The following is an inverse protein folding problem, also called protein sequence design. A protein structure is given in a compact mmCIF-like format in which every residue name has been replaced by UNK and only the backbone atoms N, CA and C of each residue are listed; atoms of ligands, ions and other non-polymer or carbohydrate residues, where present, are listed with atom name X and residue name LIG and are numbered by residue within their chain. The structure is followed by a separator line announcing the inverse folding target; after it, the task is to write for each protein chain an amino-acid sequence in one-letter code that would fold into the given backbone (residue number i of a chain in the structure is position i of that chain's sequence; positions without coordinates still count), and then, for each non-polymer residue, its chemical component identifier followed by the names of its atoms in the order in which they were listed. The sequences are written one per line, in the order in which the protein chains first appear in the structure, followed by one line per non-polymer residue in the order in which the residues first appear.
data_IF_050573656860
#
_entry.id   IF_050573656860
#
_cell.length_a   1.000
_cell.length_b   1.000
_cell.length_c   1.000
_cell.angle_alpha   90.00
_cell.angle_beta   90.00
_cell.angle_gamma   90.00
#
_symmetry.space_group_name_H-M   'P 1'
#
loop_
_entity.id
_entity.type
_entity.pdbx_description
1 polymer ?
#
# COMPACT_ATOMS: atom_id res chain seq x y z
N UNK A 1 6.15 -20.47 8.82
CA UNK A 1 5.54 -19.41 7.88
C UNK A 1 5.91 -19.92 6.48
N UNK A 2 4.86 -19.22 5.01
CA UNK A 2 4.67 -20.17 3.89
C UNK A 2 6.36 -19.96 3.16
N UNK A 3 6.92 -18.63 3.69
CA UNK A 3 8.29 -18.45 2.82
C UNK A 3 9.19 -19.58 3.64
N UNK A 4 9.39 -20.30 5.08
CA UNK A 4 10.02 -21.28 4.95
C UNK A 4 10.17 -22.54 3.83
N UNK A 5 8.66 -22.62 3.97
CA UNK A 5 8.15 -24.02 2.97
C UNK A 5 9.07 -23.83 1.43
N UNK A 6 8.48 -22.54 1.21
CA UNK A 6 9.75 -22.55 -0.28
C UNK A 6 11.15 -22.57 -0.02
N UNK A 7 11.58 -22.05 0.69
CA UNK A 7 13.11 -22.27 1.24
C UNK A 7 13.77 -23.88 1.11
N UNK A 8 12.77 -24.29 1.95
CA UNK A 8 12.87 -26.17 1.85
C UNK A 8 12.84 -26.96 0.69
N UNK A 9 11.58 -26.03 -0.08
CA UNK A 9 11.81 -26.23 -1.63
C UNK A 9 13.03 -26.40 -2.27
N UNK A 10 13.41 -25.11 -2.41
CA UNK A 10 14.60 -25.10 -2.95
C UNK A 10 16.00 -25.43 -2.80
N UNK A 11 15.71 -25.77 -1.18
CA UNK A 11 17.29 -26.70 -0.87
C UNK A 11 17.08 -28.08 -1.66
N UNK A 12 15.87 -28.34 -1.46
CA UNK A 12 15.49 -29.62 -2.26
C UNK A 12 15.87 -30.59 -4.07
N UNK A 13 15.26 -28.81 -4.85
CA UNK A 13 14.37 -28.58 -6.01
C UNK A 13 15.58 -27.97 -6.83
N UNK A 14 16.35 -26.92 -6.39
CA UNK A 14 17.03 -26.16 -6.66
C UNK A 14 16.60 -24.42 -6.51
N UNK A 15 17.46 -23.18 -6.25
CA UNK A 15 16.54 -22.44 -6.51
C UNK A 15 15.48 -21.43 -7.00
N UNK A 16 15.08 -21.92 -7.97
CA UNK A 16 13.66 -21.59 -8.56
C UNK A 16 12.56 -22.72 -9.02
N UNK A 17 11.57 -22.66 -8.12
CA UNK A 17 10.54 -23.93 -8.13
C UNK A 17 9.16 -23.36 -8.36
N UNK A 18 8.62 -24.22 -8.98
CA UNK A 18 7.57 -24.14 -9.38
C UNK A 18 6.56 -24.95 -8.66
N UNK A 19 5.03 -23.83 -8.18
CA UNK A 19 4.14 -24.45 -7.45
C UNK A 19 2.74 -24.15 -7.60
N UNK A 20 1.78 -25.22 -7.75
CA UNK A 20 0.50 -25.04 -8.28
C UNK A 20 0.11 -24.70 -7.09
N UNK A 21 -0.79 -23.61 -6.83
CA UNK A 21 -1.55 -22.52 -5.79
C UNK A 21 -3.21 -22.91 -6.70
N UNK A 22 -4.10 -23.60 -6.27
CA UNK A 22 -4.95 -23.48 -6.95
C UNK A 22 -4.46 -24.27 -8.32
N UNK A 23 -5.92 -23.04 -8.88
CA UNK A 23 -5.75 -23.29 -10.44
C UNK A 23 -3.99 -22.27 -11.38
N UNK A 24 -3.33 -21.62 -10.20
CA UNK A 24 -2.23 -20.39 -11.01
C UNK A 24 -1.05 -21.32 -10.71
N UNK A 25 -0.13 -21.20 -11.49
CA UNK A 25 1.49 -21.81 -11.44
C UNK A 25 2.27 -20.52 -10.97
N UNK A 26 3.20 -20.55 -10.01
CA UNK A 26 3.80 -19.49 -9.10
C UNK A 26 4.85 -20.40 -9.39
N UNK A 27 5.95 -19.51 -9.94
CA UNK A 27 6.96 -19.34 -9.50
C UNK A 27 8.06 -18.65 -8.62
N UNK A 28 9.09 -19.59 -7.48
CA UNK A 28 9.01 -18.71 -6.77
C UNK A 28 10.77 -18.73 -6.53
N UNK A 29 11.08 -17.66 -6.72
CA UNK A 29 12.63 -17.34 -6.80
C UNK A 29 13.10 -17.16 -5.17
N UNK A 30 14.27 -18.38 -5.11
CA UNK A 30 14.58 -17.78 -3.66
C UNK A 30 15.97 -17.68 -3.54
N UNK A 31 16.54 -17.27 -4.63
CA UNK A 31 18.15 -16.25 -4.49
C UNK A 31 18.15 -14.92 -5.06
N UNK A 32 19.06 -14.07 -4.27
CA UNK A 32 19.09 -12.91 -4.48
C UNK A 32 19.76 -12.63 -6.27
N UNK A 33 20.56 -13.58 -6.97
CA UNK A 33 20.90 -13.30 -7.96
C UNK A 33 19.85 -13.95 -9.13
N UNK A 34 18.93 -14.83 -8.94
CA UNK A 34 17.82 -14.59 -9.83
C UNK A 34 16.95 -13.82 -9.57
N UNK A 35 16.70 -13.20 -8.40
CA UNK A 35 15.97 -12.08 -7.59
C UNK A 35 16.53 -10.76 -8.74
N UNK A 36 17.68 -10.33 -9.17
CA UNK A 36 18.20 -9.44 -9.39
C UNK A 36 18.18 -9.63 -11.24
N UNK A 37 18.15 -10.83 -11.51
CA UNK A 37 18.44 -11.06 -12.91
C UNK A 37 17.20 -10.61 -13.86
N UNK A 38 16.08 -11.24 -12.89
CA UNK A 38 14.74 -11.45 -13.59
C UNK A 38 13.71 -10.12 -13.00
N UNK A 39 13.69 -9.46 -12.09
CA UNK A 39 13.23 -8.16 -11.15
C UNK A 39 13.67 -7.14 -11.72
N UNK A 40 15.11 -7.16 -11.54
CA UNK A 40 15.45 -5.99 -12.00
C UNK A 40 15.82 -5.41 -13.55
N UNK A 41 16.76 -6.60 -13.87
CA UNK A 41 17.30 -6.34 -15.46
C UNK A 41 16.41 -6.92 -16.23
N UNK A 42 15.33 -7.11 -15.82
CA UNK A 42 14.48 -7.39 -16.86
C UNK A 42 12.63 -7.58 -16.53
N UNK A 43 12.71 -6.05 -15.21
CA UNK A 43 11.68 -5.91 -14.91
C UNK A 43 10.69 -5.64 -15.68
N UNK A 44 10.75 -5.02 -16.97
CA UNK A 44 9.38 -4.73 -18.05
C UNK A 44 8.83 -6.29 -18.33
N UNK A 45 9.45 -7.27 -18.07
CA UNK A 45 9.19 -8.28 -18.62
C UNK A 45 7.84 -9.06 -17.26
N UNK A 46 8.48 -8.97 -15.51
CA UNK A 46 8.26 -9.48 -14.55
C UNK A 46 7.56 -8.47 -13.55
N UNK A 47 7.25 -7.57 -14.19
CA UNK A 47 7.03 -6.10 -13.06
C UNK A 47 5.54 -5.95 -13.14
N UNK A 48 4.69 -7.27 -13.81
CA UNK A 48 3.38 -6.96 -13.51
C UNK A 48 2.59 -7.57 -12.55
N UNK A 49 1.21 -7.18 -12.26
CA UNK A 49 0.80 -7.37 -10.72
C UNK A 49 -0.53 -8.74 -11.27
N UNK A 50 -0.65 -9.57 -10.68
CA UNK A 50 -1.43 -10.59 -10.75
C UNK A 50 -3.21 -9.81 -10.89
N UNK A 51 -3.87 -10.03 -11.66
CA UNK A 51 -5.38 -9.59 -11.62
C UNK A 51 -6.09 -9.13 -10.30
N UNK A 52 -6.13 -8.78 -9.54
CA UNK A 52 -7.18 -8.56 -8.08
C UNK A 52 -8.38 -7.81 -8.43
N UNK A 53 -9.48 -8.45 -9.29
CA UNK A 53 -10.60 -8.02 -9.29
C UNK A 53 -11.40 -7.21 -8.50
N UNK A 54 -11.50 -7.95 -7.53
CA UNK A 54 -12.26 -7.41 -5.97
C UNK A 54 -11.15 -5.99 -5.23
N UNK A 55 -10.25 -6.89 -5.02
CA UNK A 55 -9.39 -5.67 -4.08
C UNK A 55 -8.88 -4.19 -5.12
N UNK A 56 -8.57 -4.26 -6.36
CA UNK A 56 -8.18 -3.17 -7.31
C UNK A 56 -9.43 -2.31 -8.13
N UNK A 57 -10.19 -3.49 -8.49
CA UNK A 57 -11.21 -2.89 -9.50
C UNK A 57 -12.20 -1.95 -8.63
N UNK A 58 -12.73 -2.87 -8.13
CA UNK A 58 -14.17 -2.86 -6.79
C UNK A 58 -13.51 -1.67 -6.07
N UNK A 59 -13.22 -2.07 -5.39
CA UNK A 59 -12.53 -1.74 -3.45
C UNK A 59 -11.48 -0.32 -3.91
N UNK A 60 -10.69 -0.32 -4.77
CA UNK A 60 -9.93 1.06 -5.13
C UNK A 60 -10.10 1.33 -6.53
N UNK A 61 -10.87 0.94 -6.73
CA UNK A 61 -11.82 2.07 -8.37
C UNK A 61 -10.61 2.18 -9.40
N UNK A 62 -9.63 0.98 -9.09
CA UNK A 62 -8.60 0.71 -10.49
C UNK A 62 -7.00 1.50 -9.88
N UNK A 63 -7.63 2.79 -8.98
CA UNK A 63 -6.42 3.67 -8.82
C UNK A 63 -5.02 3.30 -7.45
N UNK A 64 -5.10 2.18 -7.18
CA UNK A 64 -4.21 1.88 -6.15
C UNK A 64 -2.84 0.74 -7.30
N UNK A 65 -1.69 1.81 -7.09
CA UNK A 65 -0.70 1.78 -8.19
C UNK A 65 0.19 0.49 -7.27
N UNK A 66 0.03 0.00 -6.61
CA UNK A 66 0.66 -1.35 -5.88
C UNK A 66 0.05 -2.58 -6.71
N UNK A 67 -1.08 -2.13 -6.69
CA UNK A 67 -2.09 -3.55 -7.29
C UNK A 67 -2.13 -3.76 -8.92
N UNK A 68 -1.97 -2.13 -9.70
CA UNK A 68 -2.27 -2.40 -10.90
C UNK A 68 -1.61 -3.35 -11.83
N UNK A 69 -2.02 -3.70 -12.26
CA UNK A 69 -1.06 -4.32 -13.41
C UNK A 69 -0.31 -3.46 -14.60
N UNK A 70 0.53 -4.19 -14.89
CA UNK A 70 2.04 -3.24 -15.43
C UNK A 70 1.30 -3.03 -17.33
N UNK A 71 0.93 -1.15 -16.90
CA UNK A 71 0.34 -0.97 -18.14
C UNK A 71 0.20 0.77 -18.47
N UNK A 72 -0.40 1.70 -19.61
CA UNK A 72 0.16 2.49 -19.37
C UNK A 72 -0.53 3.48 -18.41
N UNK A 73 -1.81 3.13 -17.31
CA UNK A 73 -2.10 3.46 -16.13
C UNK A 73 -1.08 3.77 -14.87
N UNK A 74 -0.59 2.16 -15.15
CA UNK A 74 0.71 2.54 -13.96
C UNK A 74 1.93 3.27 -14.23
N UNK A 75 2.52 3.28 -15.69
CA UNK A 75 3.27 4.41 -16.28
C UNK A 75 3.21 5.78 -15.58
N UNK A 76 2.36 5.89 -15.66
CA UNK A 76 1.44 7.32 -15.63
C UNK A 76 1.41 7.76 -14.39
N UNK A 77 0.76 6.70 -13.59
CA UNK A 77 0.99 7.04 -12.18
C UNK A 77 2.18 7.16 -11.45
N UNK A 78 2.89 6.13 -11.81
CA UNK A 78 4.30 5.70 -11.31
C UNK A 78 5.05 6.85 -11.70
N UNK A 79 5.13 7.23 -12.62
CA UNK A 79 5.76 8.86 -13.11
C UNK A 79 5.78 9.94 -12.43
N UNK A 80 4.25 10.19 -11.82
CA UNK A 80 3.65 11.20 -11.26
C UNK A 80 4.28 11.01 -9.90
N UNK A 81 3.69 10.18 -8.86
CA UNK A 81 4.93 9.82 -7.95
C UNK A 81 5.89 9.94 -8.06
N UNK A 82 7.30 9.11 -9.16
CA UNK A 82 8.28 9.51 -9.16
C UNK A 82 8.82 11.10 -9.13
N UNK A 83 7.90 11.80 -9.36
CA UNK A 83 8.07 13.17 -9.87
C UNK A 83 7.91 14.02 -8.03
N UNK A 84 7.08 13.47 -7.21
CA UNK A 84 6.91 13.46 -5.93
C UNK A 84 7.83 13.64 -4.96
N UNK A 85 8.22 12.03 -5.11
CA UNK A 85 9.33 11.52 -3.95
C UNK A 85 10.52 11.50 -4.29
N UNK A 86 10.88 11.83 -5.78
CA UNK A 86 12.02 11.04 -6.16
C UNK A 86 13.19 11.78 -5.80
N UNK A 87 14.89 11.31 -6.07
CA UNK A 87 16.00 11.42 -5.30
C UNK A 87 16.20 13.27 -5.44
N UNK A 88 16.01 14.02 -5.94
CA UNK A 88 15.85 15.40 -6.21
C UNK A 88 14.42 16.23 -5.36
N UNK A 89 13.12 15.78 -5.32
CA UNK A 89 12.57 16.31 -4.60
C UNK A 89 12.49 15.76 -2.92
N UNK A 90 12.70 14.45 -2.56
CA UNK A 90 12.97 14.16 -1.08
C UNK A 90 13.78 15.38 -0.30
N UNK A 91 14.90 15.40 -0.39
CA UNK A 91 15.26 16.11 -0.04
C UNK A 91 14.53 17.91 0.65
N UNK A 92 13.90 18.20 0.37
CA UNK A 92 12.56 19.20 0.49
C UNK A 92 11.82 18.34 1.68
N UNK A 93 11.58 17.17 1.90
CA UNK A 93 11.47 16.32 3.56
C UNK A 93 11.94 16.64 4.53
N UNK A 94 13.61 16.66 4.30
CA UNK A 94 14.32 16.22 5.01
C UNK A 94 14.40 16.88 6.74
N UNK A 95 13.81 17.85 6.56
CA UNK A 95 13.72 19.41 7.86
C UNK A 95 12.22 18.39 8.43
N UNK A 96 11.18 17.66 7.85
CA UNK A 96 10.18 17.48 8.14
C UNK A 96 10.55 16.15 8.89
N UNK A 97 11.46 15.53 8.17
CA UNK A 97 12.03 14.28 9.01
C UNK A 97 12.88 14.07 10.30
N UNK A 98 13.92 15.18 9.89
CA UNK A 98 14.32 15.53 10.68
C UNK A 98 13.47 16.36 12.47
N UNK A 99 12.18 17.04 12.15
CA UNK A 99 11.49 17.31 13.41
C UNK A 99 11.29 16.47 13.69
N UNK A 100 10.87 14.97 13.21
CA UNK A 100 9.83 14.33 14.01
C UNK A 100 10.72 13.37 14.21
N UNK A 101 11.68 13.24 14.00
CA UNK A 101 12.88 12.28 14.77
C UNK A 101 13.32 13.06 16.02
N UNK A 102 13.01 13.70 16.04
CA UNK A 102 13.68 14.46 17.40
C UNK A 102 12.25 14.46 18.78
N UNK A 103 11.40 14.51 17.77
CA UNK A 103 9.79 14.33 18.54
C UNK A 103 10.23 12.88 18.50
N UNK A 104 10.81 12.03 18.03
CA UNK A 104 10.12 10.65 18.20
C UNK A 104 11.33 9.91 19.57
N UNK A 105 12.45 10.94 19.46
CA UNK A 105 13.40 10.63 20.32
C UNK A 105 13.29 11.42 21.82
N UNK A 106 12.65 12.37 21.82
CA UNK A 106 11.81 13.19 23.22
C UNK A 106 10.61 12.03 23.66
N UNK A 107 9.82 11.51 22.86
CA UNK A 107 8.22 10.65 23.17
C UNK A 107 8.93 9.15 23.82
N UNK A 108 10.68 8.91 23.09
CA UNK A 108 11.04 7.33 23.65
C UNK A 108 11.62 7.90 25.24
N UNK A 109 12.15 9.00 25.32
CA UNK A 109 12.48 9.57 26.54
C UNK A 109 11.40 9.40 27.78
N UNK A 110 10.35 10.09 27.19
CA UNK A 110 9.16 10.11 28.18
C UNK A 110 8.15 8.15 28.59
N UNK A 111 8.52 7.93 27.76
CA UNK A 111 7.13 6.30 27.23
C UNK A 111 8.21 5.10 26.58
N UNK A 112 9.38 4.76 26.43
CA UNK A 112 9.84 4.04 26.25
C UNK A 112 9.45 2.81 25.83
N UNK A 113 8.35 2.03 26.52
CA UNK A 113 7.81 0.85 26.32
C UNK A 113 6.59 1.09 25.41
N UNK A 114 6.48 2.28 25.02
CA UNK A 114 4.94 2.77 23.47
C UNK A 114 6.52 2.97 22.12
N UNK A 115 7.45 2.25 22.38
CA UNK A 115 8.14 2.42 21.08
C UNK A 115 7.41 2.06 19.75
N UNK A 116 6.36 1.25 19.50
CA UNK A 116 5.78 0.50 18.35
C UNK A 116 5.15 1.85 18.19
N UNK A 117 4.18 2.72 19.11
CA UNK A 117 3.11 3.46 18.48
C UNK A 117 3.63 4.83 19.00
N UNK A 118 5.11 5.06 19.23
CA UNK A 118 5.72 6.32 18.80
C UNK A 118 6.33 6.52 17.22
N UNK A 119 6.98 5.01 17.14
CA UNK A 119 6.92 4.64 15.24
C UNK A 119 6.07 5.17 14.57
N UNK A 120 5.22 4.85 14.66
CA UNK A 120 3.59 4.81 13.90
C UNK A 120 3.24 6.29 13.64
N UNK A 121 3.35 6.52 15.09
CA UNK A 121 2.89 8.24 15.04
C UNK A 121 4.13 9.53 14.06
N UNK A 122 5.09 8.45 13.93
CA UNK A 122 6.38 9.24 13.69
C UNK A 122 6.27 9.06 11.93
N UNK A 123 6.03 7.90 11.69
CA UNK A 123 5.60 7.48 9.93
C UNK A 123 4.23 7.85 9.89
N UNK A 124 3.31 7.98 10.38
CA UNK A 124 2.27 9.00 10.14
C UNK A 124 1.99 10.25 10.40
N UNK A 125 3.17 11.02 11.10
CA UNK A 125 3.36 12.86 10.43
C UNK A 125 3.84 12.73 9.47
N UNK A 126 5.05 12.14 9.24
CA UNK A 126 5.83 11.86 7.69
C UNK A 126 4.98 12.19 6.64
N UNK A 127 4.12 11.10 6.57
CA UNK A 127 2.74 10.97 5.80
C UNK A 127 2.01 12.05 5.46
N UNK A 128 1.39 11.89 6.50
CA UNK A 128 0.45 13.62 6.46
C UNK A 128 0.86 14.96 5.90
N UNK A 129 2.08 15.24 6.50
CA UNK A 129 2.76 16.53 6.30
C UNK A 129 3.34 16.71 5.28
N UNK A 130 3.69 15.66 4.45
CA UNK A 130 4.64 15.73 3.42
C UNK A 130 3.36 15.37 2.27
N UNK A 131 2.09 15.07 2.35
CA UNK A 131 1.13 14.63 1.46
C UNK A 131 -0.30 15.75 1.64
N UNK A 132 -0.69 15.85 2.58
CA UNK A 132 -1.27 16.49 3.14
C UNK A 132 -1.65 18.09 3.71
N UNK A 133 -0.42 18.46 4.21
CA UNK A 133 -0.17 19.22 4.33
C UNK A 133 -0.03 19.39 6.10
N UNK A 134 -0.65 18.39 6.77
CA UNK A 134 -0.93 18.55 8.62
C UNK A 134 -0.08 17.84 9.33
N UNK A 135 0.12 18.05 10.40
CA UNK A 135 0.92 17.43 11.22
C UNK A 135 -0.05 16.39 12.12
N UNK A 136 0.78 15.37 12.45
CA UNK A 136 -0.22 14.17 13.32
C UNK A 136 1.19 14.04 14.47
N UNK A 137 -0.15 15.08 15.32
CA UNK A 137 0.55 15.52 16.95
C UNK A 137 0.73 14.19 18.03
N UNK A 138 -0.53 13.35 17.48
CA UNK A 138 -0.27 12.63 19.00
C UNK A 138 -1.00 11.34 17.98
N UNK A 139 -0.21 9.99 18.57
CA UNK A 139 -0.79 8.73 18.07
C UNK A 139 -2.73 8.55 18.23
N UNK A 140 -2.95 9.21 19.18
CA UNK A 140 -4.54 9.22 18.96
C UNK A 140 -4.93 9.98 17.76
N UNK A 141 -4.40 10.82 17.05
CA UNK A 141 -4.99 11.34 15.48
C UNK A 141 -5.25 10.51 14.93
N UNK A 142 -6.36 10.88 14.42
CA UNK A 142 -7.50 10.32 13.42
C UNK A 142 -7.09 9.64 12.62
N UNK A 143 -5.57 9.94 11.78
CA UNK A 143 -4.59 9.85 10.88
C UNK A 143 -3.99 8.28 11.15
N UNK A 144 -3.56 8.90 12.43
CA UNK A 144 -2.87 7.38 12.94
C UNK A 144 -3.46 6.43 13.29
N UNK A 145 -4.69 6.25 13.88
CA UNK A 145 -5.51 5.34 13.62
C UNK A 145 -5.77 4.53 12.28
N UNK A 146 -6.18 5.35 11.76
CA UNK A 146 -6.60 4.84 10.67
C UNK A 146 -5.40 4.14 9.43
N UNK A 147 -4.36 4.86 9.49
CA UNK A 147 -2.99 4.17 9.20
C UNK A 147 -2.64 2.74 9.68
N UNK A 148 -2.67 2.51 11.19
CA UNK A 148 -2.96 1.28 11.88
C UNK A 148 -4.24 0.40 11.87
N UNK A 149 -5.55 0.99 11.58
CA UNK A 149 -6.35 -0.29 10.95
C UNK A 149 -6.16 -0.32 9.62
N UNK A 150 -5.89 0.27 8.62
CA UNK A 150 -5.72 0.12 7.23
C UNK A 150 -5.00 -0.70 7.14
N UNK A 151 -3.55 -1.05 7.79
CA UNK A 151 -2.44 -2.11 7.98
C UNK A 151 -2.70 -3.61 7.73
N UNK A 152 -3.96 -3.61 9.15
CA UNK A 152 -4.35 -4.70 9.42
C UNK A 152 -5.25 -5.46 8.53
N UNK A 153 -6.06 -3.66 8.13
CA UNK A 153 -7.57 -3.96 7.12
C UNK A 153 -6.49 -4.41 5.55
N UNK A 154 -5.19 -3.84 5.44
CA UNK A 154 -5.05 -4.47 3.84
C UNK A 154 -4.51 -5.98 4.07
N UNK A 155 -3.97 -6.29 5.22
CA UNK A 155 -3.49 -7.89 5.40
C UNK A 155 -4.78 -8.76 5.22
N UNK A 156 -5.68 -9.04 5.38
CA UNK A 156 -6.95 -9.03 5.25
C UNK A 156 -8.06 -9.22 4.17
N UNK A 157 -7.73 -8.09 3.51
CA UNK A 157 -8.20 -8.07 1.99
C UNK A 157 -7.12 -8.08 1.05
N UNK A 158 -6.42 -8.41 1.29
CA UNK A 158 -5.40 -8.90 -0.01
C UNK A 158 -4.80 -10.63 0.05
N UNK A 159 -5.45 -11.18 1.28
CA UNK A 159 -5.62 -12.33 1.41
C UNK A 159 -5.61 -13.12 0.31
N UNK A 160 -4.70 -13.78 -0.68
CA UNK A 160 -5.15 -14.96 -1.83
C UNK A 160 -6.11 -15.91 -1.19
N UNK A 161 -7.45 -16.11 -2.01
CA UNK A 161 -8.58 -16.77 -1.89
C UNK A 161 -9.49 -16.01 -1.28
N UNK A 162 -9.58 -15.21 -0.86
CA UNK A 162 -10.46 -14.20 0.22
C UNK A 162 -11.84 -13.67 -0.57
N UNK A 163 -11.70 -13.63 -1.84
CA UNK A 163 -12.43 -13.19 -3.00
C UNK A 163 -12.87 -13.89 -3.64
N UNK A 164 -13.99 -14.72 -3.94
CA UNK A 164 -14.55 -15.94 -4.98
C UNK A 164 -14.43 -14.86 -6.32
N UNK A 165 -14.76 -14.28 -6.67
CA UNK A 165 -14.64 -13.45 -7.89
C UNK A 165 -13.50 -13.45 -8.26
N UNK A 166 -12.63 -13.64 -7.34
CA UNK A 166 -11.36 -13.87 -8.52
C UNK A 166 -10.73 -15.42 -8.17
N UNK A 167 -11.37 -15.88 -7.53
CA UNK A 167 -10.90 -17.16 -7.55
C UNK A 167 -11.56 -18.11 -8.82
N UNK A 168 -12.99 -17.39 -9.07
CA UNK A 168 -13.51 -17.92 -10.06
C UNK A 168 -14.00 -16.71 -10.95
N UNK A 169 -13.02 -16.87 -11.86
CA UNK A 169 -13.57 -15.83 -13.18
C UNK A 169 -14.93 -15.63 -13.56
N UNK A 170 -15.09 -16.31 -13.92
CA UNK A 170 -16.79 -16.67 -14.17
C UNK A 170 -17.64 -15.99 -13.57
N UNK A 171 -17.75 -15.82 -12.19
CA UNK A 171 -18.44 -14.81 -11.57
C UNK A 171 -18.39 -13.29 -11.62
N UNK A 172 -17.21 -12.71 -12.13
CA UNK A 172 -16.76 -11.46 -12.32
C UNK A 172 -18.21 -11.15 -12.98
N UNK A 173 -18.33 -11.48 -14.42
CA UNK A 173 -19.80 -11.46 -15.08
C UNK A 173 -21.05 -11.59 -14.67
N UNK A 174 -21.15 -11.80 -13.24
CA UNK A 174 -22.76 -11.68 -12.62
C UNK A 174 -23.37 -10.33 -12.76
N UNK A 175 -24.58 -10.10 -12.67
CA UNK A 175 -24.96 -9.11 -12.42
C UNK A 175 -25.02 -8.84 -10.83
N UNK A 176 -25.15 -7.32 -10.45
CA UNK A 176 -24.90 -6.80 -8.92
C UNK A 176 -26.46 -7.81 -8.24
N UNK A 177 -27.37 -8.03 -8.35
CA UNK A 177 -28.54 -8.97 -8.48
C UNK A 177 -28.40 -10.29 -7.75
N UNK A 178 -27.59 -10.87 -9.01
CA UNK A 178 -26.96 -12.61 -8.42
C UNK A 178 -25.92 -12.39 -7.62
N UNK A 179 -25.21 -11.11 -7.54
CA UNK A 179 -24.02 -11.29 -6.43
C UNK A 179 -24.20 -10.86 -5.05
N UNK A 180 -24.98 -10.80 -4.29
CA UNK A 180 -25.20 -10.11 -2.98
C UNK A 180 -24.10 -10.19 -1.63
N UNK A 181 -23.31 -11.14 -1.86
CA UNK A 181 -21.58 -10.62 -1.64
C UNK A 181 -21.23 -9.99 -2.10
N UNK A 182 -21.10 -8.84 -3.27
CA UNK A 182 -20.31 -8.23 -3.49
C UNK A 182 -21.29 -6.74 -2.51
N UNK A 183 -22.14 -6.82 -1.97
CA UNK A 183 -22.58 -5.92 -1.69
C UNK A 183 -21.26 -5.19 -0.22
N UNK A 184 -20.22 -6.43 0.59
CA UNK A 184 -19.41 -6.01 1.50
C UNK A 184 -18.21 -5.60 0.75
N UNK A 185 -18.07 -5.69 -0.95
CA UNK A 185 -16.87 -4.70 -1.25
C UNK A 185 -17.52 -3.42 -1.88
N UNK A 186 -18.57 -3.06 -2.16
CA UNK A 186 -19.07 -1.34 -2.03
C UNK A 186 -19.06 -0.94 -0.89
N UNK A 187 -19.23 -1.80 0.65
CA UNK A 187 -19.20 -1.17 1.73
C UNK A 187 -17.70 -0.66 1.70
N UNK A 188 -16.76 -1.93 1.06
CA UNK A 188 -15.07 -1.49 1.80
C UNK A 188 -14.69 -0.21 0.82
N UNK A 189 -15.17 -0.06 -0.33
CA UNK A 189 -14.97 0.84 -1.01
C UNK A 189 -15.20 2.34 -0.53
N UNK A 190 -16.18 2.12 -0.15
CA UNK A 190 -17.16 3.38 0.25
C UNK A 190 -16.17 4.17 1.74
N UNK A 191 -15.74 3.20 2.79
CA UNK A 191 -14.93 3.06 4.01
C UNK A 191 -13.64 3.81 3.07
N UNK A 192 -13.06 2.95 2.32
CA UNK A 192 -11.77 3.45 1.67
C UNK A 192 -11.71 5.05 1.18
N UNK A 193 -12.91 5.14 0.60
CA UNK A 193 -13.18 6.70 0.11
C UNK A 193 -13.45 7.78 1.23
N UNK A 194 -14.20 6.85 2.69
CA UNK A 194 -14.18 8.06 3.46
C UNK A 194 -13.20 8.46 3.93
N UNK A 195 -11.94 8.04 3.98
CA UNK A 195 -10.35 7.61 4.58
C UNK A 195 -10.01 8.81 4.27
N UNK A 196 -9.89 8.25 2.61
CA UNK A 196 -9.16 9.26 1.79
C UNK A 196 -9.68 10.36 2.22
N UNK A 197 -11.09 11.09 1.74
CA UNK A 197 -11.59 12.26 1.88
C UNK A 197 -11.49 12.79 3.06
N UNK A 198 -11.08 11.92 4.55
CA UNK A 198 -10.86 12.75 5.30
C UNK A 198 -9.59 13.51 5.69
N UNK A 199 -8.87 12.75 5.07
CA UNK A 199 -7.36 13.46 4.86
C UNK A 199 -7.45 14.68 3.58
N UNK A 200 -8.13 14.40 2.73
CA UNK A 200 -7.86 15.18 1.50
C UNK A 200 -8.44 16.74 1.94
N UNK A 201 -9.89 16.76 2.44
CA UNK A 201 -10.59 17.88 2.75
C UNK A 201 -9.68 19.07 3.16
N UNK A 202 -9.06 18.81 4.79
CA UNK A 202 -8.34 19.65 5.56
C UNK A 202 -7.23 20.24 4.27
N UNK A 203 -6.60 19.51 3.88
CA UNK A 203 -5.54 20.13 3.04
C UNK A 203 -6.13 21.04 1.75
N UNK A 204 -7.66 20.32 1.14
CA UNK A 204 -8.24 21.23 0.31
C UNK A 204 -8.84 22.72 0.97
N UNK A 205 -9.13 22.79 2.27
CA UNK A 205 -9.48 23.84 3.19
C UNK A 205 -8.61 25.16 3.19
N UNK A 206 -7.00 24.13 3.38
CA UNK A 206 -6.02 25.20 3.79
C UNK A 206 -5.45 25.55 2.29
N UNK A 207 -5.66 25.30 0.93
CA UNK A 207 -5.37 25.68 0.15
C UNK A 207 -6.15 26.97 -0.02
N UNK A 208 -7.32 26.59 0.32
CA UNK A 208 -8.66 27.64 -0.26
C UNK A 208 -8.08 28.99 0.86
N UNK A 209 -8.03 28.85 2.13
CA UNK A 209 -7.75 29.73 2.88
C UNK A 209 -6.00 30.31 2.82
N UNK A 210 -5.29 30.27 1.64
CA UNK A 210 -3.94 30.86 1.56
C UNK A 210 -3.09 30.24 1.96
N UNK A 211 -3.31 29.54 2.96
CA UNK A 211 -2.46 29.26 3.93
C UNK A 211 -1.15 28.38 3.05
N UNK A 212 0.04 28.44 2.59
CA UNK A 212 0.93 28.42 2.51
C UNK A 212 1.43 26.93 2.63
N UNK A 213 0.94 25.74 2.34
CA UNK A 213 2.26 24.57 2.65
C UNK A 213 2.10 23.30 1.59
N UNK A 214 3.67 23.96 1.93
CA UNK A 214 4.61 22.99 1.19
C UNK A 214 4.42 21.53 1.12
N UNK A 215 3.84 21.14 0.61
CA UNK A 215 3.34 19.80 0.22
C UNK A 215 2.96 18.93 -1.27
N UNK A 216 2.37 17.86 -1.24
CA UNK A 216 2.38 17.42 -2.60
C UNK A 216 1.18 17.22 -3.49
N UNK A 217 0.33 17.30 -2.60
CA UNK A 217 -1.53 17.45 -2.39
C UNK A 217 -2.08 18.74 -3.30
#
# INVERSE_FOLDING_TARGET
QPHHWYKRLSEKYGPIVSVWKGGNLHIVLNTAADIKELCDKRGTIYSSRPKMFVFHDIIFHGMFIASCPYNESWRRQRKIMTQCVGPTKIKFLQPCQEYEAKQYCRDLLDSPENFYLHAERFGTSILTSTVYGYRAHDIRHPSALALLMMASWMEHKMHPTRYIDDNYPILQKLPRWAAPWRKQYYRDAKLLLKIAKAWWEPCKQHVRDGIDISCFA
#
